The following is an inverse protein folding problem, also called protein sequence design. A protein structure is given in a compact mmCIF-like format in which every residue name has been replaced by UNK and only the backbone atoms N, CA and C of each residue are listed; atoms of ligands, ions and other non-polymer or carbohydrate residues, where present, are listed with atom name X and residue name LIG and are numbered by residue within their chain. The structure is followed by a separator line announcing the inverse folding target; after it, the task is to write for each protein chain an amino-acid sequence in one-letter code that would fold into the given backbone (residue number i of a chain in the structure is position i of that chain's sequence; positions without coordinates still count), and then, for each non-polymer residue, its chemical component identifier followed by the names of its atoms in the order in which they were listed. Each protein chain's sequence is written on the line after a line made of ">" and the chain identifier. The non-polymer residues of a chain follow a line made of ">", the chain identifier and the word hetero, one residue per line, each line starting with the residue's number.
data_IF_059082229124
#
_entry.id   IF_059082229124
#
_cell.length_a   1.000
_cell.length_b   1.000
_cell.length_c   1.000
_cell.angle_alpha   90.00
_cell.angle_beta   90.00
_cell.angle_gamma   90.00
#
_symmetry.space_group_name_H-M   'P 1'
#
loop_
_entity.id
_entity.type
_entity.pdbx_description
1 polymer ?
#
# COMPACT_ATOMS: atom_id res chain seq x y z
N UNK A 1 -20.42 18.07 8.49
CA UNK A 1 -19.64 17.32 9.37
C UNK A 1 -20.26 17.33 10.84
N UNK A 2 -21.15 17.56 11.62
CA UNK A 2 -21.87 16.65 12.49
C UNK A 2 -22.79 15.76 11.98
N UNK A 3 -23.35 15.20 11.56
CA UNK A 3 -23.77 14.21 10.68
C UNK A 3 -22.79 13.10 10.36
N UNK A 4 -21.62 13.75 10.16
CA UNK A 4 -20.62 12.29 10.02
C UNK A 4 -20.10 11.80 11.01
N UNK A 5 -19.96 12.79 11.93
CA UNK A 5 -19.27 12.94 13.55
C UNK A 5 -20.28 11.80 13.93
N UNK A 6 -21.45 12.08 14.13
CA UNK A 6 -22.80 11.20 14.70
C UNK A 6 -22.88 9.85 13.89
N UNK A 7 -22.33 9.61 12.97
CA UNK A 7 -22.57 8.07 12.26
C UNK A 7 -20.98 7.59 12.42
N UNK A 8 -19.96 8.23 12.59
CA UNK A 8 -18.52 7.62 13.14
C UNK A 8 -18.86 7.43 14.72
N UNK A 9 -19.20 7.88 15.31
CA UNK A 9 -19.44 8.05 16.92
C UNK A 9 -20.67 6.84 16.63
N UNK A 10 -21.68 6.61 16.44
CA UNK A 10 -22.58 5.09 16.44
C UNK A 10 -21.84 4.08 15.79
N UNK A 11 -20.88 3.95 14.79
CA UNK A 11 -20.00 3.26 15.01
C UNK A 11 -19.51 2.64 15.33
N UNK A 12 -18.27 3.37 15.95
CA UNK A 12 -17.59 3.43 16.99
C UNK A 12 -18.16 2.46 18.02
N UNK A 13 -19.92 3.26 18.40
CA UNK A 13 -20.23 2.62 19.56
C UNK A 13 -20.75 1.24 19.26
N UNK A 14 -21.30 1.13 17.90
CA UNK A 14 -21.36 -0.59 17.94
C UNK A 14 -20.07 -0.98 17.46
N UNK A 15 -19.12 -0.65 17.13
CA UNK A 15 -17.74 -1.63 17.46
C UNK A 15 -17.37 -2.00 18.40
N UNK A 16 -17.75 -1.27 19.74
CA UNK A 16 -17.32 -1.36 20.95
C UNK A 16 -18.68 -2.27 21.44
N UNK A 17 -19.41 -2.15 21.30
CA UNK A 17 -20.21 -3.33 21.81
C UNK A 17 -20.39 -4.83 21.36
N UNK A 18 -19.52 -4.98 20.24
CA UNK A 18 -19.59 -6.04 19.29
C UNK A 18 -17.93 -6.79 20.24
N UNK A 19 -17.49 -6.18 20.59
CA UNK A 19 -15.72 -6.28 21.14
C UNK A 19 -15.83 -7.06 22.32
N UNK A 20 -17.03 -6.88 23.70
CA UNK A 20 -17.11 -7.65 24.38
C UNK A 20 -16.88 -9.27 23.96
N UNK A 21 -16.85 -9.84 23.38
CA UNK A 21 -17.56 -10.97 23.07
C UNK A 21 -16.41 -12.39 22.66
N UNK A 22 -15.32 -12.26 22.11
CA UNK A 22 -14.47 -12.75 21.61
C UNK A 22 -12.73 -12.72 21.73
N UNK A 23 -12.06 -13.41 22.51
CA UNK A 23 -10.93 -13.20 22.39
C UNK A 23 -10.16 -12.30 23.19
N UNK A 24 -8.65 -12.04 22.98
CA UNK A 24 -8.05 -11.09 23.31
C UNK A 24 -7.80 -10.02 22.57
N UNK A 25 -8.18 -8.70 22.83
CA UNK A 25 -8.42 -7.31 21.62
C UNK A 25 -7.47 -6.89 22.65
N UNK A 26 -6.80 -5.84 21.35
CA UNK A 26 -5.54 -4.99 21.40
C UNK A 26 -6.34 -3.44 21.26
N UNK A 27 -6.37 -2.40 22.22
CA UNK A 27 -6.46 -0.57 21.83
C UNK A 27 -4.91 -0.42 21.88
N UNK A 28 -5.06 0.61 20.50
CA UNK A 28 -3.65 1.49 20.91
C UNK A 28 -3.69 2.93 20.58
N UNK A 29 -3.11 3.45 20.89
CA UNK A 29 -3.07 4.82 20.41
C UNK A 29 -1.98 5.38 20.36
N UNK A 30 -1.08 6.04 19.67
CA UNK A 30 0.53 6.36 19.36
C UNK A 30 0.06 8.06 18.63
N UNK A 31 1.51 8.49 18.32
CA UNK A 31 1.88 9.91 18.12
C UNK A 31 2.83 9.20 17.13
N UNK A 32 3.22 10.09 15.42
CA UNK A 32 4.68 9.88 15.01
C UNK A 32 4.59 11.55 14.47
N UNK A 33 6.12 11.24 14.69
CA UNK A 33 7.04 12.93 14.59
C UNK A 33 8.09 12.46 13.23
N UNK A 34 8.37 13.60 12.34
CA UNK A 34 9.28 12.99 11.62
C UNK A 34 9.77 14.03 10.31
N UNK A 35 10.33 14.09 9.67
CA UNK A 35 10.93 15.12 8.44
C UNK A 35 10.22 14.81 7.07
N UNK A 36 9.67 15.29 6.65
CA UNK A 36 8.15 14.85 5.17
C UNK A 36 9.49 14.88 4.10
N UNK A 37 9.66 14.42 3.58
CA UNK A 37 10.46 14.54 2.24
C UNK A 37 9.62 13.97 0.62
N UNK A 38 10.32 14.47 -0.63
CA UNK A 38 9.51 14.31 -1.99
C UNK A 38 10.48 14.39 -3.08
N UNK A 39 10.37 13.82 -3.88
CA UNK A 39 11.32 14.31 -5.13
C UNK A 39 11.02 15.54 -5.76
N UNK A 40 10.00 16.13 -5.37
CA UNK A 40 9.49 17.25 -5.71
C UNK A 40 9.41 17.88 -4.34
N UNK A 41 10.28 18.84 -4.43
CA UNK A 41 10.73 19.71 -2.74
C UNK A 41 10.18 21.03 -3.04
N UNK A 42 9.71 21.67 -4.06
CA UNK A 42 8.87 22.72 -4.39
C UNK A 42 8.16 23.43 -2.91
N UNK A 43 7.20 22.69 -2.84
CA UNK A 43 6.61 22.55 -2.12
C UNK A 43 7.04 23.08 -0.37
N UNK A 44 7.93 21.68 -0.30
CA UNK A 44 8.60 21.35 1.20
C UNK A 44 9.71 22.54 1.68
N UNK A 45 10.38 23.05 0.91
CA UNK A 45 11.11 23.90 0.67
C UNK A 45 10.63 25.27 0.91
N UNK A 46 9.71 25.63 0.79
CA UNK A 46 8.74 27.11 1.14
C UNK A 46 8.11 27.85 -0.30
N UNK A 47 7.95 26.98 -0.90
CA UNK A 47 6.88 27.35 -2.36
C UNK A 47 5.99 27.00 -1.49
N UNK A 48 5.31 27.31 -0.69
CA UNK A 48 3.73 27.38 -0.87
C UNK A 48 3.16 28.79 -0.38
N UNK A 49 2.23 28.14 0.32
CA UNK A 49 0.90 29.27 0.70
C UNK A 49 1.75 30.30 2.53
N UNK A 50 2.44 29.41 2.72
CA UNK A 50 3.07 30.01 4.20
C UNK A 50 4.47 30.94 3.83
N UNK A 51 5.02 30.22 2.89
CA UNK A 51 6.13 31.03 2.38
C UNK A 51 7.68 30.44 3.25
N UNK A 52 7.16 29.46 3.87
CA UNK A 52 8.57 28.71 4.96
C UNK A 52 8.43 26.66 4.31
N UNK A 53 9.50 26.63 4.91
CA UNK A 53 9.75 25.14 4.89
C UNK A 53 8.52 24.41 5.87
N UNK A 54 8.42 22.96 4.79
CA UNK A 54 7.57 22.13 5.78
C UNK A 54 8.81 21.07 6.12
N UNK A 55 9.32 21.08 7.09
CA UNK A 55 10.12 20.28 7.56
C UNK A 55 9.61 19.09 8.57
N UNK A 56 8.70 19.47 9.16
CA UNK A 56 8.53 18.46 10.52
C UNK A 56 7.19 18.05 10.46
N UNK A 57 6.53 17.05 9.91
CA UNK A 57 5.60 16.29 10.19
C UNK A 57 5.07 15.16 11.34
N UNK A 58 3.84 15.50 11.66
CA UNK A 58 2.61 14.96 12.63
C UNK A 58 2.02 13.87 12.61
N UNK A 59 1.65 13.40 13.21
CA UNK A 59 0.38 12.42 13.14
C UNK A 59 -0.06 11.31 14.15
N UNK A 60 -1.26 11.23 14.68
CA UNK A 60 -1.84 10.74 15.69
C UNK A 60 -2.52 9.46 15.10
N UNK A 61 -2.26 8.38 15.83
CA UNK A 61 -2.95 6.96 15.27
C UNK A 61 -3.66 6.64 17.01
N UNK A 62 -4.98 6.07 15.59
CA UNK A 62 -5.48 4.62 16.86
C UNK A 62 -5.96 3.23 16.25
N UNK A 63 -6.08 2.89 16.92
CA UNK A 63 -5.80 0.98 16.42
C UNK A 63 -6.72 0.46 17.42
N UNK A 64 -7.69 -0.54 16.87
CA UNK A 64 -8.00 -1.39 17.34
C UNK A 64 -7.77 -2.88 16.82
N UNK A 65 -7.18 -4.25 17.41
CA UNK A 65 -6.95 -5.34 16.67
C UNK A 65 -7.46 -6.38 17.65
N UNK A 66 -7.00 -7.81 16.83
CA UNK A 66 -7.23 -9.14 17.60
C UNK A 66 -5.44 -9.33 17.85
N UNK A 67 -5.44 -9.72 18.65
CA UNK A 67 -3.93 -10.60 19.29
C UNK A 67 -4.62 -12.04 18.55
N UNK A 68 -3.35 -12.61 18.26
CA UNK A 68 -3.86 -13.65 17.81
C UNK A 68 -2.40 -14.92 18.04
N UNK A 69 -2.37 -15.59 18.67
CA UNK A 69 -1.16 -16.60 18.67
C UNK A 69 0.18 -16.10 18.23
N UNK A 70 1.10 -16.66 19.37
CA UNK A 70 2.47 -16.25 18.72
C UNK A 70 2.78 -14.71 19.12
N UNK A 71 1.96 -13.81 19.93
CA UNK A 71 2.22 -12.51 20.00
C UNK A 71 2.17 -11.73 19.17
N UNK A 72 1.47 -12.05 17.66
CA UNK A 72 1.11 -11.06 16.70
C UNK A 72 0.10 -10.42 16.89
N UNK A 73 -0.62 -9.31 15.96
CA UNK A 73 -1.71 -9.10 15.93
C UNK A 73 -2.14 -8.27 14.72
N UNK A 74 -3.89 -7.88 14.58
CA UNK A 74 -4.26 -7.76 13.39
C UNK A 74 -5.29 -7.02 13.40
N UNK A 75 -5.27 -5.53 12.85
CA UNK A 75 -6.55 -4.86 13.00
C UNK A 75 -6.77 -3.49 12.17
N UNK A 76 -7.52 -2.69 12.28
CA UNK A 76 -7.84 -1.37 11.57
C UNK A 76 -7.41 -0.77 12.60
N UNK A 77 -6.69 0.66 11.51
CA UNK A 77 -6.69 2.16 12.43
C UNK A 77 -6.79 3.24 11.59
N UNK A 78 -6.46 4.06 12.04
CA UNK A 78 -6.92 5.40 11.72
C UNK A 78 -6.09 6.37 11.97
N UNK A 79 -5.54 7.12 11.08
CA UNK A 79 -4.03 7.96 11.24
C UNK A 79 -4.71 9.80 10.63
N UNK A 80 -4.72 10.53 11.49
CA UNK A 80 -4.38 11.79 10.87
C UNK A 80 -2.90 12.69 10.78
N UNK A 81 -2.84 12.78 9.89
CA UNK A 81 -1.57 13.36 9.22
C UNK A 81 -1.72 15.00 9.16
N UNK A 82 -0.47 15.56 9.76
CA UNK A 82 -0.54 17.14 9.60
C UNK A 82 0.80 17.55 9.11
N UNK A 83 0.99 18.52 8.24
CA UNK A 83 2.10 19.08 7.47
C UNK A 83 2.03 20.61 8.25
N UNK A 84 1.33 20.31 9.00
CA UNK A 84 1.40 22.21 9.88
C UNK A 84 0.84 23.12 8.63
N UNK A 85 0.44 22.71 7.38
CA UNK A 85 -0.13 23.76 6.62
C UNK A 85 -1.06 22.72 5.67
N UNK A 86 -2.87 23.91 6.55
CA UNK A 86 -3.79 23.32 6.13
C UNK A 86 -3.95 23.76 4.54
N UNK A 87 -3.54 24.66 4.22
CA UNK A 87 -4.08 24.84 3.14
C UNK A 87 -3.41 25.02 1.65
N UNK A 88 -2.45 24.17 1.66
CA UNK A 88 -1.77 23.93 0.44
C UNK A 88 -2.23 22.01 0.30
N UNK A 89 -1.93 21.59 1.03
CA UNK A 89 -1.85 20.02 2.01
C UNK A 89 -2.83 19.44 2.40
N UNK A 90 -3.71 19.78 3.29
CA UNK A 90 -4.95 19.55 3.75
C UNK A 90 -4.84 19.14 5.22
N UNK A 91 -5.48 18.19 5.65
CA UNK A 91 -5.30 17.38 6.45
C UNK A 91 -6.30 16.16 6.46
N UNK A 92 -4.98 14.86 5.89
CA UNK A 92 -5.17 13.73 5.62
C UNK A 92 -5.65 12.64 6.37
N UNK A 93 -6.61 12.25 6.14
CA UNK A 93 -6.91 11.36 7.19
C UNK A 93 -7.15 9.53 6.41
N UNK A 94 -5.67 8.35 7.14
CA UNK A 94 -5.63 7.71 6.79
C UNK A 94 -6.40 6.11 7.74
N UNK A 95 -7.52 5.71 6.38
CA UNK A 95 -7.99 3.90 6.65
C UNK A 95 -6.40 3.06 6.34
N UNK A 96 -6.51 2.28 7.48
CA UNK A 96 -5.56 1.05 7.02
C UNK A 96 -6.18 -0.07 7.96
N UNK A 97 -5.63 -0.87 7.25
CA UNK A 97 -5.32 -2.39 8.11
C UNK A 97 -4.15 -2.51 8.23
N UNK A 98 -3.55 -3.00 9.70
CA UNK A 98 -2.29 -3.31 9.92
C UNK A 98 -2.06 -4.84 10.42
N UNK A 99 -1.07 -4.99 10.58
CA UNK A 99 -0.21 -6.25 11.55
C UNK A 99 1.27 -5.87 12.15
N UNK A 100 1.19 -6.59 13.80
CA UNK A 100 2.84 -6.16 13.94
C UNK A 100 2.99 -7.83 14.97
N UNK A 101 3.92 -8.08 14.82
CA UNK A 101 4.34 -9.09 15.97
C UNK A 101 5.87 -8.56 16.26
N UNK A 102 6.56 -9.54 17.00
CA UNK A 102 7.36 -9.78 18.35
C UNK A 102 8.48 -10.06 17.10
N UNK A 103 9.71 -9.52 16.92
CA UNK A 103 11.08 -10.59 16.45
C UNK A 103 12.05 -11.03 17.27
N UNK A 104 11.99 -10.46 18.26
CA UNK A 104 12.76 -10.44 19.13
C UNK A 104 12.58 -10.44 20.63
N UNK A 105 12.24 -11.19 21.51
CA UNK A 105 12.43 -11.18 23.18
C UNK A 105 14.05 -10.89 23.59
N UNK A 106 14.21 -9.81 24.46
CA UNK A 106 14.95 -9.37 25.42
C UNK A 106 15.45 -9.51 26.29
N UNK A 107 13.94 -9.64 27.36
CA UNK A 107 13.96 -9.80 28.65
C UNK A 107 12.22 -10.08 28.39
N UNK A 108 12.06 -10.51 29.96
CA UNK A 108 10.24 -11.03 30.44
C UNK A 108 9.83 -9.56 30.36
N UNK A 109 10.16 -8.19 29.95
CA UNK A 109 8.84 -7.13 29.73
C UNK A 109 9.54 -6.54 28.99
N UNK A 110 10.73 -7.21 27.61
CA UNK A 110 10.93 -6.14 26.62
C UNK A 110 11.39 -6.69 25.27
N UNK A 111 10.67 -5.96 24.20
CA UNK A 111 10.91 -6.99 23.26
C UNK A 111 11.25 -5.75 21.88
N UNK A 112 11.70 -6.52 20.45
CA UNK A 112 11.57 -5.90 19.26
C UNK A 112 10.57 -6.64 18.44
N UNK A 113 9.61 -5.21 18.36
CA UNK A 113 8.42 -6.16 17.52
C UNK A 113 8.40 -5.09 16.16
N UNK A 114 8.16 -5.06 15.19
CA UNK A 114 7.55 -4.64 14.02
C UNK A 114 6.11 -4.26 13.72
N UNK A 115 5.81 -3.31 13.45
CA UNK A 115 4.50 -3.24 12.61
C UNK A 115 4.41 -2.41 11.56
N UNK A 116 3.24 -3.00 10.16
CA UNK A 116 3.27 -2.48 9.66
C UNK A 116 1.86 -2.10 8.58
N UNK A 117 1.79 -1.24 8.08
CA UNK A 117 -0.06 -0.83 7.86
C UNK A 117 0.00 -0.25 6.38
N UNK A 118 -1.42 -0.59 5.88
CA UNK A 118 -1.51 -0.65 4.32
C UNK A 118 -2.79 0.12 4.16
N UNK A 119 -3.43 0.61 3.47
CA UNK A 119 -4.67 1.60 3.70
C UNK A 119 -4.78 2.75 2.61
N UNK A 120 -5.30 3.35 2.45
CA UNK A 120 -5.97 4.98 2.27
C UNK A 120 -6.06 5.94 2.79
N UNK A 121 -5.73 7.19 2.42
CA UNK A 121 -5.77 8.59 2.90
C UNK A 121 -6.36 9.20 1.93
N UNK A 122 -7.42 10.13 2.90
CA UNK A 122 -8.58 10.93 2.34
C UNK A 122 -8.47 12.24 2.26
N UNK A 123 -8.70 13.35 2.10
CA UNK A 123 -8.92 14.71 2.49
C UNK A 123 -7.24 15.65 2.25
N UNK A 124 -6.61 15.14 1.15
CA UNK A 124 -5.37 16.23 -0.04
C UNK A 124 -5.94 16.93 -0.28
N UNK A 125 -5.24 17.95 -0.48
CA UNK A 125 -5.88 18.80 -1.25
C UNK A 125 -5.01 18.67 -2.63
N UNK A 126 -5.78 18.98 -4.02
CA UNK A 126 -5.34 18.59 -4.82
C UNK A 126 -4.69 19.96 -6.08
N UNK A 127 -3.78 19.18 -6.34
CA UNK A 127 -2.91 20.44 -7.38
C UNK A 127 -4.02 21.27 -8.36
N UNK A 128 -4.39 20.55 -8.73
CA UNK A 128 -5.82 21.69 -9.76
C UNK A 128 -6.38 22.36 -9.04
N UNK A 129 -6.57 22.67 -7.63
CA UNK A 129 -7.29 23.41 -6.69
C UNK A 129 -6.12 24.22 -6.00
N UNK A 130 -5.09 23.77 -5.73
CA UNK A 130 -4.03 24.25 -4.73
C UNK A 130 -2.51 24.52 -5.75
N UNK A 131 -2.23 25.45 -6.54
CA UNK A 131 -1.38 25.15 -7.47
C UNK A 131 0.29 24.65 -6.61
N UNK A 132 0.46 25.19 -5.37
CA UNK A 132 1.27 24.72 -4.80
C UNK A 132 1.64 23.22 -4.16
N UNK A 133 0.81 22.69 -4.33
CA UNK A 133 1.00 21.67 -4.04
C UNK A 133 1.24 20.62 -4.80
N UNK A 134 2.25 20.75 -5.39
CA UNK A 134 2.89 19.84 -6.48
C UNK A 134 3.41 18.17 -5.60
N UNK A 135 3.16 17.94 -4.65
CA UNK A 135 3.39 16.57 -4.31
C UNK A 135 2.09 15.61 -5.08
N UNK A 136 0.74 15.75 -4.62
CA UNK A 136 -0.56 14.81 -5.06
C UNK A 136 -1.66 15.38 -5.81
N UNK A 137 -1.98 15.17 -6.50
CA UNK A 137 -3.30 15.26 -7.47
C UNK A 137 -4.13 14.73 -7.24
N UNK A 138 -4.45 14.14 -6.36
CA UNK A 138 -5.41 13.12 -5.73
C UNK A 138 -6.04 13.16 -4.45
N UNK A 139 -7.55 13.60 -3.89
CA UNK A 139 -8.20 13.31 -2.57
C UNK A 139 -7.26 12.00 -2.08
N UNK A 140 -7.48 11.15 -2.67
CA UNK A 140 -7.75 9.85 -1.95
C UNK A 140 -6.38 9.05 -2.63
N UNK A 141 -4.91 8.56 -1.77
CA UNK A 141 -4.43 8.24 -1.74
C UNK A 141 -3.49 7.10 -1.28
N UNK A 142 -3.01 6.26 -1.63
CA UNK A 142 -2.17 5.23 -0.99
C UNK A 142 -1.75 5.57 0.37
N UNK A 143 -1.63 5.06 1.30
CA UNK A 143 -1.42 4.76 2.45
C UNK A 143 -0.39 3.96 3.00
N UNK A 144 0.77 3.84 3.10
CA UNK A 144 1.66 2.60 3.60
C UNK A 144 2.46 3.08 4.62
N UNK A 145 3.00 1.77 5.84
CA UNK A 145 3.68 2.79 6.91
C UNK A 145 4.25 1.24 7.53
N UNK A 146 5.51 1.52 8.02
CA UNK A 146 6.35 0.36 8.66
C UNK A 146 7.27 1.07 9.99
N UNK A 147 7.28 0.58 10.68
CA UNK A 147 7.89 0.72 12.26
C UNK A 147 8.79 -0.73 12.70
N UNK A 148 9.98 0.11 13.12
CA UNK A 148 10.48 -1.39 13.89
C UNK A 148 10.59 -0.48 15.74
N UNK A 149 10.26 -1.23 16.78
CA UNK A 149 10.00 -0.24 17.96
C UNK A 149 10.64 -1.42 19.14
N UNK A 150 11.11 -0.75 20.22
CA UNK A 150 11.37 -1.49 21.11
C UNK A 150 10.06 -1.12 21.89
N UNK A 151 9.59 -2.18 22.60
CA UNK A 151 8.20 -2.78 23.21
C UNK A 151 8.91 -3.36 24.65
N UNK A 152 7.92 -2.10 25.86
CA UNK A 152 7.66 -2.69 27.13
C UNK A 152 6.44 -2.80 27.15
N UNK A 153 6.29 -4.19 27.88
CA UNK A 153 5.15 -5.19 28.13
C UNK A 153 5.21 -5.32 29.43
N UNK A 154 3.86 -4.55 30.83
CA UNK A 154 3.27 -4.92 31.65
C UNK A 154 1.93 -5.31 31.53
N UNK A 155 2.03 -6.32 32.50
CA UNK A 155 0.67 -7.43 32.31
C UNK A 155 -0.28 -6.91 30.82
N UNK A 156 -1.30 -5.86 30.83
CA UNK A 156 -2.41 -5.55 29.97
C UNK A 156 -1.41 -4.38 29.42
N UNK A 157 -0.86 -3.81 29.86
CA UNK A 157 -0.01 -2.14 29.01
C UNK A 157 0.85 -2.77 28.13
N UNK A 158 1.08 -2.02 27.07
CA UNK A 158 2.51 -2.24 26.06
C UNK A 158 3.07 -0.79 25.85
N UNK A 159 3.91 -0.09 25.94
CA UNK A 159 4.09 0.91 25.17
C UNK A 159 5.54 0.64 24.32
N UNK A 160 5.84 1.06 23.25
CA UNK A 160 6.90 1.03 21.86
C UNK A 160 7.05 2.49 21.71
N UNK A 161 8.34 2.05 21.21
CA UNK A 161 9.05 3.53 20.54
C UNK A 161 10.36 2.85 19.33
N UNK A 162 9.91 3.66 18.37
CA UNK A 162 10.89 3.46 17.69
C UNK A 162 10.72 4.29 16.05
N UNK A 163 12.08 4.02 15.13
CA UNK A 163 11.70 4.20 13.88
C UNK A 163 10.54 3.84 13.14
N UNK A 164 9.99 4.77 12.16
CA UNK A 164 8.79 4.95 11.17
C UNK A 164 9.46 5.59 10.20
N UNK A 165 8.91 4.81 8.85
CA UNK A 165 8.66 5.48 7.76
C UNK A 165 7.35 5.35 7.32
N UNK A 166 6.99 6.43 6.84
CA UNK A 166 5.63 6.35 5.95
C UNK A 166 5.42 6.79 4.45
N UNK A 167 4.63 6.64 3.58
CA UNK A 167 4.73 6.84 2.19
C UNK A 167 3.28 6.86 1.80
N UNK A 168 2.94 7.90 1.17
CA UNK A 168 1.48 8.37 0.49
C UNK A 168 1.87 8.88 -0.84
N UNK A 169 0.68 8.20 -1.45
CA UNK A 169 0.73 8.27 -3.41
C UNK A 169 -0.49 8.33 -3.74
N UNK A 170 -0.55 8.58 -4.97
CA UNK A 170 -1.41 7.82 -5.58
C UNK A 170 -1.70 7.03 -7.18
N UNK A 171 -0.61 6.59 -7.20
CA UNK A 171 -0.16 5.08 -7.82
C UNK A 171 -0.18 5.75 -9.27
N UNK A 172 0.18 6.62 -9.50
CA UNK A 172 0.34 7.42 -11.08
C UNK A 172 -0.60 7.94 -11.91
N UNK A 173 -1.76 7.61 -10.60
CA UNK A 173 -3.40 7.72 -11.57
C UNK A 173 -3.68 9.08 -11.94
N UNK A 174 -2.95 10.15 -11.52
CA UNK A 174 -3.05 11.67 -11.92
C UNK A 174 -1.80 12.35 -11.38
N UNK A 175 -1.40 13.28 -12.52
CA UNK A 175 -0.08 13.94 -12.29
C UNK A 175 -0.26 15.46 -11.72
N UNK A 176 0.70 16.21 -11.11
CA UNK A 176 2.01 15.59 -10.85
C UNK A 176 1.49 14.46 -9.19
N UNK A 177 2.63 13.59 -9.36
CA UNK A 177 2.46 12.71 -8.35
C UNK A 177 3.70 12.33 -7.83
N UNK A 178 4.53 12.99 -7.16
CA UNK A 178 5.57 13.53 -6.39
C UNK A 178 6.09 11.86 -5.22
N UNK A 179 4.19 12.04 -4.74
CA UNK A 179 4.38 11.32 -3.68
C UNK A 179 4.99 11.86 -2.40
N UNK A 180 4.31 11.54 -1.02
CA UNK A 180 5.09 12.17 0.15
C UNK A 180 5.15 10.84 1.25
N UNK A 181 6.67 10.85 1.61
CA UNK A 181 7.86 10.33 2.14
C UNK A 181 7.65 10.85 3.53
N UNK A 182 7.57 10.66 5.35
CA UNK A 182 7.81 10.63 6.24
C UNK A 182 8.63 9.37 7.14
N UNK A 183 9.97 10.38 7.34
CA UNK A 183 10.92 9.24 7.96
C UNK A 183 10.77 9.98 9.81
N UNK A 184 10.41 9.24 10.34
CA UNK A 184 10.75 9.68 12.05
C UNK A 184 10.40 8.90 12.92
N UNK A 185 10.10 9.28 14.45
CA UNK A 185 9.98 8.24 15.18
C UNK A 185 8.78 7.83 15.38
N UNK A 186 7.76 6.98 16.40
CA UNK A 186 6.57 6.48 16.39
C UNK A 186 6.88 6.20 18.35
N UNK A 187 5.58 6.97 18.90
CA UNK A 187 5.45 6.34 20.51
C UNK A 187 3.76 5.74 20.20
N UNK A 188 3.81 4.59 20.67
CA UNK A 188 2.63 3.86 20.79
C UNK A 188 2.45 3.57 22.31
N UNK A 189 1.18 3.83 22.96
CA UNK A 189 0.29 2.89 23.97
C UNK A 189 -0.42 2.15 23.29
N UNK A 190 -0.74 0.74 24.07
CA UNK A 190 -1.81 -0.10 23.88
C UNK A 190 -2.23 -0.83 25.08
N UNK A 191 -3.10 -1.35 25.18
CA UNK A 191 -3.85 -2.23 26.22
C UNK A 191 -4.67 -3.20 25.46
N UNK A 192 -4.13 -4.20 26.18
CA UNK A 192 -4.64 -5.75 26.35
C UNK A 192 -6.45 -5.54 26.75
N UNK A 193 -7.26 -6.31 26.23
CA UNK A 193 -8.92 -6.40 26.77
C UNK A 193 -8.64 -7.92 26.55
N UNK A 194 -9.09 -8.60 27.55
CA UNK A 194 -9.52 -9.71 27.57
C UNK A 194 -11.30 -9.49 27.46
N UNK A 195 -11.70 -10.98 26.30
CA UNK A 195 -13.09 -11.05 25.72
C UNK A 195 -13.43 -12.27 26.60
N UNK A 196 -14.59 -12.22 26.59
CA UNK A 196 -15.32 -13.24 27.92
C UNK A 196 -15.40 -14.77 27.62
N UNK A 197 -15.25 -14.85 26.24
CA UNK A 197 -15.31 -15.99 25.14
C UNK A 197 -14.23 -16.25 24.30
N UNK A 198 -13.82 -17.71 24.07
CA UNK A 198 -12.88 -17.57 23.27
C UNK A 198 -12.67 -17.50 21.99
N UNK A 199 -11.81 -16.42 21.39
CA UNK A 199 -11.81 -16.06 20.05
C UNK A 199 -11.86 -17.23 19.09
N UNK A 200 -13.67 -17.54 18.10
CA UNK A 200 -13.70 -18.48 17.43
C UNK A 200 -13.21 -17.33 15.71
N UNK A 201 -12.13 -17.23 15.77
CA UNK A 201 -11.85 -17.22 14.05
C UNK A 201 -13.11 -17.11 13.14
N UNK A 202 -13.27 -16.66 12.43
CA UNK A 202 -14.24 -17.01 10.97
C UNK A 202 -13.27 -18.10 10.31
N UNK A 203 -12.13 -18.68 10.62
CA UNK A 203 -11.05 -19.21 9.96
C UNK A 203 -10.67 -20.17 11.60
N UNK A 204 -11.00 -20.55 12.14
CA UNK A 204 -10.12 -21.93 12.79
C UNK A 204 -9.82 -22.88 11.63
N UNK A 205 -10.56 -23.00 10.47
CA UNK A 205 -9.74 -23.18 9.55
C UNK A 205 -8.30 -22.05 9.01
N UNK A 206 -8.18 -21.20 10.04
CA UNK A 206 -6.94 -20.59 9.29
C UNK A 206 -5.74 -21.20 10.20
N UNK A 207 -5.69 -21.83 11.20
CA UNK A 207 -4.88 -22.84 11.84
C UNK A 207 -4.42 -24.12 10.97
N UNK A 208 -4.75 -23.76 9.59
CA UNK A 208 -4.37 -25.11 8.96
C UNK A 208 -3.33 -25.61 9.15
N UNK A 209 -3.01 -27.29 9.46
CA UNK A 209 -1.99 -28.03 8.90
C UNK A 209 -0.78 -27.24 8.58
N UNK A 210 0.18 -27.49 8.92
CA UNK A 210 1.83 -27.49 8.64
C UNK A 210 1.69 -27.47 7.01
N UNK A 211 1.72 -26.46 5.93
CA UNK A 211 1.66 -26.70 4.84
C UNK A 211 2.56 -26.37 4.03
N UNK A 212 4.13 -27.15 4.94
CA UNK A 212 5.11 -27.14 4.28
C UNK A 212 5.08 -27.86 3.18
N UNK A 213 5.72 -28.13 2.36
CA UNK A 213 6.00 -29.01 1.05
C UNK A 213 4.75 -29.39 0.46
N UNK A 214 3.69 -28.10 0.08
CA UNK A 214 2.16 -27.81 -0.81
C UNK A 214 2.49 -27.25 -1.66
N UNK A 215 1.62 -27.46 -3.04
CA UNK A 215 2.06 -26.71 -3.87
C UNK A 215 0.27 -26.27 -4.11
N UNK A 216 0.56 -24.89 -4.43
CA UNK A 216 -1.14 -24.17 -4.72
C UNK A 216 -1.02 -23.16 -6.26
N UNK A 217 -1.91 -22.92 -6.43
CA UNK A 217 -1.92 -21.70 -7.59
C UNK A 217 -2.95 -20.18 -7.45
N UNK A 218 -2.12 -18.94 -7.36
CA UNK A 218 -2.79 -18.28 -7.34
C UNK A 218 -3.27 -17.45 -8.90
N UNK A 219 -4.64 -17.32 -9.10
CA UNK A 219 -4.81 -16.61 -10.36
C UNK A 219 -5.44 -15.28 -9.56
N UNK A 220 -5.05 -14.29 -10.13
CA UNK A 220 -5.11 -12.72 -10.23
C UNK A 220 -5.58 -11.80 -11.23
N UNK A 221 -6.53 -11.27 -11.51
CA UNK A 221 -6.92 -10.59 -12.34
C UNK A 221 -6.88 -8.87 -11.63
N UNK A 222 -6.29 -8.07 -12.68
CA UNK A 222 -6.51 -6.85 -11.93
C UNK A 222 -6.89 -5.62 -13.23
N UNK A 223 -6.97 -4.25 -12.53
CA UNK A 223 -6.80 -3.57 -13.56
C UNK A 223 -6.83 -2.00 -12.88
N UNK A 224 -6.46 -0.83 -13.27
CA UNK A 224 -5.83 0.34 -13.03
C UNK A 224 -6.23 1.67 -14.19
N UNK A 225 -6.71 2.73 -13.55
CA UNK A 225 -6.87 3.77 -14.50
C UNK A 225 -5.02 4.75 -14.64
N UNK A 226 -4.68 5.05 -15.18
CA UNK A 226 -3.46 5.68 -15.15
C UNK A 226 -3.23 6.75 -15.99
N UNK A 227 -2.04 8.08 -15.81
CA UNK A 227 -1.76 9.11 -16.84
C UNK A 227 -0.49 7.97 -17.74
N UNK A 228 -0.55 8.64 -19.03
CA UNK A 228 0.62 8.51 -20.01
C UNK A 228 1.38 9.15 -20.48
N UNK A 229 2.73 9.12 -20.25
CA UNK A 229 4.06 9.85 -20.09
C UNK A 229 3.71 9.87 -22.00
N UNK A 230 4.38 11.17 -22.80
CA UNK A 230 5.10 11.34 -23.72
C UNK A 230 6.63 11.81 -23.86
N UNK A 231 7.60 11.17 -24.33
CA UNK A 231 8.94 11.73 -24.84
C UNK A 231 8.86 12.04 -26.07
N UNK A 232 8.98 13.51 -26.12
CA UNK A 232 9.07 13.90 -27.79
C UNK A 232 9.96 15.44 -27.85
N UNK A 233 11.20 15.51 -27.98
CA UNK A 233 12.06 16.02 -28.34
C UNK A 233 13.05 16.39 -27.09
N UNK A 234 13.48 15.47 -26.45
CA UNK A 234 14.06 15.53 -24.82
C UNK A 234 12.93 16.28 -23.74
N UNK A 235 11.61 16.48 -24.55
CA UNK A 235 10.55 17.09 -23.21
C UNK A 235 10.01 16.01 -22.66
N UNK A 236 9.26 16.01 -21.76
CA UNK A 236 8.42 14.77 -21.11
C UNK A 236 6.89 15.98 -21.42
N UNK A 237 6.03 15.27 -21.60
CA UNK A 237 4.52 15.54 -21.79
C UNK A 237 3.67 14.43 -21.40
N UNK A 238 2.89 14.71 -20.86
CA UNK A 238 1.80 14.29 -19.55
C UNK A 238 0.54 14.41 -21.04
N UNK A 239 0.10 12.91 -21.41
CA UNK A 239 -0.96 13.05 -22.39
C UNK A 239 -2.15 13.16 -22.12
N UNK A 240 -3.24 13.42 -22.89
CA UNK A 240 -4.80 13.74 -22.28
C UNK A 240 -5.42 12.51 -21.95
N UNK A 241 -6.09 12.68 -20.91
CA UNK A 241 -6.77 11.30 -21.06
C UNK A 241 -6.02 10.55 -20.04
N UNK A 242 -6.84 9.32 -19.48
CA UNK A 242 -6.41 8.60 -18.78
C UNK A 242 -6.43 7.13 -19.86
N UNK A 243 -5.48 6.67 -19.25
CA UNK A 243 -4.94 4.85 -19.85
C UNK A 243 -5.47 3.76 -19.20
N UNK A 244 -5.97 2.65 -19.76
CA UNK A 244 -6.65 1.34 -18.91
C UNK A 244 -4.57 0.74 -18.49
N UNK A 245 -4.71 -0.01 -17.66
CA UNK A 245 -3.57 -0.80 -17.50
C UNK A 245 -4.58 -2.11 -16.60
N UNK A 246 -4.28 -3.46 -17.46
CA UNK A 246 -4.91 -4.60 -16.94
C UNK A 246 -4.06 -5.90 -17.05
N UNK A 247 -4.52 -6.45 -16.18
CA UNK A 247 -3.57 -7.81 -16.52
C UNK A 247 -4.09 -9.05 -15.74
N UNK A 248 -3.78 -10.86 -16.37
CA UNK A 248 -3.97 -11.94 -15.30
C UNK A 248 -2.77 -11.98 -14.77
N UNK A 249 -1.86 -12.77 -13.61
CA UNK A 249 -1.31 -13.30 -13.35
C UNK A 249 -1.17 -15.07 -12.74
N UNK A 250 -0.55 -15.86 -13.07
CA UNK A 250 -0.83 -17.15 -12.75
C UNK A 250 0.53 -17.75 -12.37
N UNK A 251 -0.01 -17.95 -11.03
CA UNK A 251 1.02 -18.01 -10.11
C UNK A 251 0.88 -19.46 -9.38
N UNK A 252 1.84 -20.49 -10.07
CA UNK A 252 2.00 -21.66 -8.82
C UNK A 252 2.92 -21.48 -7.93
N UNK A 253 2.69 -21.92 -6.76
CA UNK A 253 3.60 -21.86 -5.45
C UNK A 253 3.96 -22.92 -4.86
N UNK A 254 4.96 -22.60 -4.60
CA UNK A 254 5.79 -23.95 -3.11
C UNK A 254 5.76 -23.40 -1.89
N UNK A 255 4.86 -23.85 -0.84
CA UNK A 255 4.60 -23.68 0.35
C UNK A 255 5.96 -24.37 1.02
N UNK A 256 7.07 -23.32 1.24
CA UNK A 256 8.87 -23.46 1.95
C UNK A 256 8.16 -23.88 3.34
N UNK A 257 7.57 -23.00 4.15
CA UNK A 257 6.86 -22.47 5.31
C UNK A 257 5.50 -22.53 5.31
N UNK A 258 4.73 -22.38 6.21
CA UNK A 258 3.70 -21.83 6.79
C UNK A 258 3.18 -20.38 6.80
N UNK A 259 4.72 -20.27 6.86
CA UNK A 259 4.56 -18.01 6.47
C UNK A 259 5.54 -17.93 5.45
N UNK A 260 5.91 -18.41 4.43
CA UNK A 260 6.57 -18.18 3.35
C UNK A 260 6.80 -19.11 2.20
N UNK A 261 6.19 -18.75 1.56
CA UNK A 261 6.32 -18.99 -0.33
C UNK A 261 7.02 -18.77 -1.26
N UNK A 262 7.45 -19.53 -2.09
CA UNK A 262 7.98 -19.32 -3.36
C UNK A 262 7.56 -19.66 -4.86
N UNK A 263 7.48 -18.85 -5.80
CA UNK A 263 6.89 -19.20 -6.86
C UNK A 263 7.35 -19.01 -7.94
N UNK A 264 6.64 -19.19 -9.57
CA UNK A 264 7.11 -18.53 -10.43
C UNK A 264 5.69 -17.83 -10.68
N UNK A 265 5.37 -16.80 -11.86
CA UNK A 265 4.54 -16.25 -12.74
C UNK A 265 4.52 -16.46 -14.43
N UNK A 266 3.52 -16.84 -14.35
CA UNK A 266 3.22 -16.51 -15.77
C UNK A 266 2.32 -14.65 -15.84
N UNK A 267 2.87 -13.76 -16.29
CA UNK A 267 2.02 -12.37 -16.18
C UNK A 267 1.65 -12.03 -17.78
N UNK A 268 0.84 -11.83 -17.61
CA UNK A 268 0.16 -11.22 -18.93
C UNK A 268 -0.68 -9.76 -18.87
N UNK A 269 0.03 -8.75 -19.41
CA UNK A 269 -0.20 -7.37 -19.12
C UNK A 269 -0.82 -6.38 -20.41
N UNK A 270 -1.68 -5.52 -19.93
CA UNK A 270 -2.18 -4.43 -21.09
C UNK A 270 -2.41 -3.44 -20.76
N UNK A 271 -1.24 -2.57 -21.33
CA UNK A 271 -1.00 -0.88 -20.98
C UNK A 271 -1.43 -0.18 -21.94
N UNK A 272 -2.62 0.30 -22.30
CA UNK A 272 -2.89 0.95 -23.46
C UNK A 272 -2.04 2.39 -23.62
N UNK A 273 -1.18 2.90 -22.78
CA UNK A 273 -0.65 3.74 -22.61
C UNK A 273 0.74 3.49 -23.19
N UNK A 274 1.00 2.04 -23.74
CA UNK A 274 2.49 1.89 -23.68
C UNK A 274 2.96 2.55 -24.79
N UNK A 275 4.51 2.72 -25.37
CA UNK A 275 4.83 3.20 -26.46
C UNK A 275 3.95 4.38 -27.58
N UNK A 276 3.12 5.40 -26.55
CA UNK A 276 2.79 6.62 -26.73
C UNK A 276 4.18 7.60 -27.51
N UNK A 277 5.14 8.00 -26.73
CA UNK A 277 6.38 8.22 -27.63
C UNK A 277 6.33 8.05 -28.91
N UNK A 278 6.55 6.67 -29.38
CA UNK A 278 6.75 6.18 -30.61
C UNK A 278 5.79 6.84 -31.39
N UNK A 279 4.40 6.95 -31.27
CA UNK A 279 3.76 7.16 -31.71
C UNK A 279 2.78 8.89 -31.76
N UNK A 280 3.90 9.60 -30.91
CA UNK A 280 3.76 11.44 -31.08
C UNK A 280 3.56 11.94 -31.97
N UNK A 281 3.11 12.85 -32.39
CA UNK A 281 3.02 13.84 -33.58
C UNK A 281 3.29 14.72 -33.48
N UNK A 282 4.38 15.98 -33.59
CA UNK A 282 4.83 17.54 -33.41
C UNK A 282 5.34 18.06 -34.27
N UNK A 283 5.93 19.03 -34.11
CA UNK A 283 7.02 19.98 -34.70
C UNK A 283 8.00 20.88 -33.88
N UNK A 284 8.73 21.45 -34.42
CA UNK A 284 9.87 21.97 -33.87
C UNK A 284 9.86 22.89 -32.62
N UNK A 285 8.05 23.09 -32.42
CA UNK A 285 7.58 24.16 -31.56
C UNK A 285 7.22 22.86 -30.30
N UNK A 286 7.37 21.55 -31.15
CA UNK A 286 6.73 20.74 -29.60
C UNK A 286 5.40 19.75 -29.76
N UNK A 287 5.24 18.93 -29.31
CA UNK A 287 4.18 17.70 -29.17
C UNK A 287 2.85 18.37 -29.71
N UNK A 288 2.09 17.90 -30.64
CA UNK A 288 0.64 18.48 -31.19
C UNK A 288 -0.39 17.23 -31.00
N UNK A 289 -0.33 15.94 -30.67
CA UNK A 289 -0.56 14.96 -30.49
C UNK A 289 -0.10 13.89 -30.29
N UNK A 290 -0.68 12.99 -30.60
CA UNK A 290 -0.22 11.39 -30.48
C UNK A 290 -1.40 10.38 -31.33
N UNK A 291 -1.25 9.19 -32.24
CA UNK A 291 -1.78 8.29 -32.20
C UNK A 291 -1.71 7.09 -31.49
N UNK A 292 -3.30 6.37 -31.70
CA UNK A 292 -2.95 5.41 -30.41
C UNK A 292 -2.19 4.08 -30.55
N UNK A 293 -1.25 4.01 -29.91
CA UNK A 293 -0.35 2.22 -30.30
C UNK A 293 -1.28 1.38 -30.81
N UNK A 294 -1.03 0.54 -32.03
CA UNK A 294 -1.79 -0.84 -31.92
C UNK A 294 -1.43 -1.91 -31.12
N UNK A 295 -2.62 -2.21 -30.70
CA UNK A 295 -3.00 -3.90 -29.88
C UNK A 295 -1.40 -4.79 -29.19
N UNK A 296 -0.72 -4.75 -30.78
CA UNK A 296 -0.05 -5.67 -30.28
C UNK A 296 1.41 -4.63 -29.77
N UNK A 297 1.66 -3.79 -29.38
CA UNK A 297 2.37 -2.60 -28.62
C UNK A 297 1.94 -2.15 -27.52
N UNK A 298 1.03 -2.68 -27.19
CA UNK A 298 0.43 -2.29 -25.60
C UNK A 298 -0.04 -3.81 -25.08
N UNK A 299 0.80 -4.77 -25.53
CA UNK A 299 0.55 -5.90 -25.27
C UNK A 299 1.45 -6.67 -24.66
N UNK A 300 2.17 -7.25 -23.27
CA UNK A 300 3.00 -8.00 -23.31
C UNK A 300 2.75 -9.60 -22.38
N UNK A 301 3.45 -10.60 -22.51
CA UNK A 301 3.56 -11.72 -21.71
C UNK A 301 5.02 -11.70 -21.19
N UNK A 302 4.98 -11.95 -19.64
CA UNK A 302 6.45 -11.79 -18.95
C UNK A 302 6.31 -13.11 -18.17
N UNK A 303 7.51 -13.78 -17.14
CA UNK A 303 7.90 -14.25 -16.49
C UNK A 303 8.43 -13.87 -15.26
N UNK A 304 8.34 -14.16 -14.17
CA UNK A 304 8.39 -13.58 -12.73
C UNK A 304 8.71 -14.49 -11.91
N UNK A 305 9.56 -14.74 -11.28
CA UNK A 305 10.03 -15.03 -9.27
C UNK A 305 9.11 -14.47 -8.71
N UNK A 306 8.46 -14.99 -7.80
CA UNK A 306 7.57 -14.84 -6.86
C UNK A 306 8.13 -14.99 -5.27
N UNK A 307 7.89 -13.98 -4.47
CA UNK A 307 7.96 -14.08 -2.88
C UNK A 307 6.82 -13.88 -2.25
N UNK A 308 5.98 -14.71 -1.30
CA UNK A 308 5.24 -14.62 -0.79
C UNK A 308 5.36 -14.41 0.57
N UNK A 309 4.95 -13.21 1.88
CA UNK A 309 5.00 -13.70 3.18
C UNK A 309 3.92 -13.94 3.79
N UNK A 310 3.21 -14.96 4.13
CA UNK A 310 1.76 -14.83 4.45
C UNK A 310 1.95 -15.10 5.87
N UNK A 311 0.36 -14.08 6.01
CA UNK A 311 -0.13 -13.59 7.82
C UNK A 311 -1.27 -14.16 7.49
N UNK A 312 -2.15 -14.32 8.87
CA UNK A 312 -3.45 -15.15 8.63
C UNK A 312 -4.46 -14.27 8.03
N UNK A 313 -4.38 -13.33 7.91
CA UNK A 313 -5.46 -12.13 7.22
C UNK A 313 -4.95 -11.55 5.74
N UNK A 314 -3.91 -11.38 6.08
CA UNK A 314 -3.34 -10.46 4.15
C UNK A 314 -2.24 -11.67 4.03
N UNK A 315 -0.98 -11.23 2.89
CA UNK A 315 -0.17 -11.79 2.82
C UNK A 315 0.73 -10.33 1.77
N UNK A 316 2.15 -10.44 1.64
CA UNK A 316 2.69 -9.57 1.09
C UNK A 316 3.71 -10.14 -0.06
N UNK A 317 3.43 -10.21 -1.00
CA UNK A 317 4.17 -10.48 -2.38
C UNK A 317 5.18 -9.62 -3.01
N UNK A 318 6.44 -10.19 -3.20
CA UNK A 318 7.44 -9.46 -3.93
C UNK A 318 7.41 -10.44 -5.21
N UNK A 319 7.46 -9.65 -6.29
CA UNK A 319 8.09 -10.22 -7.61
C UNK A 319 9.14 -9.59 -8.40
N UNK A 320 10.02 -10.24 -9.18
CA UNK A 320 10.65 -9.61 -10.27
C UNK A 320 10.88 -10.58 -11.54
N UNK A 321 10.62 -9.99 -12.50
CA UNK A 321 10.24 -10.38 -13.81
C UNK A 321 10.70 -9.86 -14.94
N UNK A 322 10.77 -10.46 -16.39
CA UNK A 322 10.97 -9.88 -17.39
C UNK A 322 10.30 -9.99 -18.41
N UNK A 323 9.20 -9.29 -19.32
CA UNK A 323 8.87 -9.51 -20.71
C UNK A 323 9.26 -10.48 -21.68
N UNK A 324 8.62 -11.25 -22.13
CA UNK A 324 9.28 -12.18 -22.57
C UNK A 324 8.98 -12.21 -24.28
N UNK A 325 7.51 -11.76 -24.00
CA UNK A 325 6.85 -11.53 -25.93
C UNK A 325 6.15 -10.22 -25.45
N UNK A 326 6.59 -9.01 -25.98
CA UNK A 326 6.55 -8.08 -26.53
C UNK A 326 6.62 -6.99 -27.32
N UNK A 327 6.13 -5.66 -27.77
CA UNK A 327 6.42 -4.95 -28.84
C UNK A 327 6.58 -3.70 -28.00
N UNK A 328 7.98 -2.81 -28.61
CA UNK A 328 8.40 -1.22 -28.18
C UNK A 328 8.78 -0.88 -26.86
N UNK A 329 9.50 0.12 -26.72
CA UNK A 329 10.61 0.17 -25.84
C UNK A 329 10.15 0.23 -24.72
N UNK A 330 8.85 0.31 -24.13
CA UNK A 330 8.02 0.46 -23.03
C UNK A 330 7.88 -0.68 -21.97
N UNK A 331 7.94 -1.72 -23.18
CA UNK A 331 6.99 -3.17 -22.49
C UNK A 331 8.49 -3.74 -22.37
N UNK A 332 9.63 -3.42 -22.88
CA UNK A 332 10.85 -3.99 -22.64
C UNK A 332 11.45 -4.00 -21.13
N UNK A 333 12.75 -4.40 -21.03
CA UNK A 333 13.23 -4.32 -19.05
C UNK A 333 12.60 -5.45 -18.35
N UNK A 334 13.09 -5.22 -16.92
CA UNK A 334 12.82 -5.55 -15.90
C UNK A 334 11.66 -5.09 -15.24
N UNK A 335 10.59 -5.93 -14.61
CA UNK A 335 9.74 -5.52 -14.24
C UNK A 335 9.68 -6.00 -12.32
N UNK A 336 9.21 -4.78 -11.10
CA UNK A 336 9.09 -5.32 -10.05
C UNK A 336 7.32 -5.45 -9.19
N UNK A 337 7.24 -6.39 -8.70
CA UNK A 337 5.46 -6.16 -8.24
C UNK A 337 6.00 -6.41 -6.80
N UNK A 338 5.17 -5.37 -5.75
CA UNK A 338 5.26 -5.50 -4.17
C UNK A 338 3.34 -5.37 -4.30
N UNK A 339 2.78 -6.49 -3.72
CA UNK A 339 1.59 -6.40 -3.27
C UNK A 339 1.38 -6.85 -2.00
N UNK A 340 -0.01 -6.55 -1.46
CA UNK A 340 -1.03 -6.66 -0.80
C UNK A 340 -2.17 -7.85 -1.17
N UNK A 341 -2.01 -9.06 -0.67
CA UNK A 341 -3.10 -10.12 -1.04
C UNK A 341 -4.39 -9.95 0.65
N UNK A 342 -5.09 -9.41 0.63
CA UNK A 342 -6.11 -9.40 1.78
C UNK A 342 -6.87 -10.58 1.72
N UNK A 343 -7.01 -11.78 2.42
CA UNK A 343 -7.63 -12.77 2.25
C UNK A 343 -9.34 -12.47 2.53
N UNK A 344 -10.74 -12.37 1.75
CA UNK A 344 -11.73 -12.38 1.98
C UNK A 344 -12.19 -13.82 2.31
N UNK A 345 -11.97 -14.77 1.89
CA UNK A 345 -11.80 -16.37 2.20
C UNK A 345 -10.74 -16.83 2.20
N UNK A 346 -10.72 -18.16 2.47
CA UNK A 346 -9.85 -19.27 2.31
C UNK A 346 -9.21 -19.28 0.18
N UNK A 347 -9.89 -19.00 -0.46
CA UNK A 347 -9.78 -19.13 -1.44
C UNK A 347 -9.42 -17.37 -2.62
N UNK A 348 -10.88 -16.71 -2.06
CA UNK A 348 -10.84 -15.69 -2.63
C UNK A 348 -9.75 -14.07 -1.91
N UNK A 349 -9.18 -13.34 -2.28
CA UNK A 349 -8.47 -12.46 -2.07
C UNK A 349 -8.67 -11.32 -2.80
N UNK A 350 -8.75 -9.99 -2.08
CA UNK A 350 -8.16 -8.44 -3.26
C UNK A 350 -6.87 -8.44 -2.95
N UNK A 351 -6.33 -8.00 -4.17
CA UNK A 351 -5.10 -8.13 -4.51
C UNK A 351 -5.23 -6.57 -5.02
N UNK A 352 -4.02 -5.40 -3.81
CA UNK A 352 -3.84 -4.25 -3.98
C UNK A 352 -1.97 -3.99 -3.88
N UNK A 353 -1.46 -3.89 -5.32
CA UNK A 353 -0.42 -3.97 -5.49
C UNK A 353 0.24 -2.66 -6.39
N UNK A 354 1.74 -2.72 -6.65
CA UNK A 354 2.12 -1.96 -7.90
C UNK A 354 3.37 -2.46 -8.37
N UNK A 355 3.65 -2.34 -9.67
CA UNK A 355 4.68 -2.54 -10.47
C UNK A 355 5.39 -1.19 -10.75
N UNK A 356 6.51 -1.53 -10.70
CA UNK A 356 8.04 -0.85 -11.14
C UNK A 356 8.41 -1.17 -12.46
N UNK A 357 9.46 -0.22 -13.12
CA UNK A 357 10.22 -0.68 -13.97
C UNK A 357 11.26 -0.19 -13.46
N UNK A 358 12.42 -1.16 -13.68
CA UNK A 358 13.66 -0.79 -13.75
C UNK A 358 14.49 -0.79 -12.29
N UNK A 359 13.48 -1.24 -11.23
CA UNK A 359 13.55 -0.70 -9.60
C UNK A 359 13.44 1.07 -9.52
N UNK A 360 12.99 1.88 -10.45
CA UNK A 360 12.92 3.17 -10.25
C UNK A 360 11.52 4.12 -11.31
N UNK A 361 11.17 3.33 -11.98
CA UNK A 361 10.09 3.78 -12.72
C UNK A 361 8.74 3.27 -12.38
N UNK A 362 7.37 4.36 -11.39
CA UNK A 362 6.64 3.49 -11.09
C UNK A 362 5.79 3.50 -12.43
N UNK A 363 5.03 2.33 -12.49
CA UNK A 363 4.05 1.87 -13.74
C UNK A 363 2.79 2.01 -13.76
N UNK A 364 2.19 1.03 -12.95
CA UNK A 364 0.69 1.54 -12.33
C UNK A 364 0.39 0.61 -11.47
N UNK A 365 -0.76 0.91 -10.87
CA UNK A 365 -1.36 -0.31 -9.76
C UNK A 365 -2.17 -1.50 -10.89
N UNK A 366 -1.92 -2.53 -9.32
CA UNK A 366 -2.32 -4.05 -9.73
C UNK A 366 -3.60 -4.12 -8.84
N UNK A 367 -4.91 -3.73 -9.03
CA UNK A 367 -6.06 -3.07 -8.15
C UNK A 367 -6.93 -4.71 -8.81
N UNK A 368 -7.46 -5.46 -7.91
CA UNK A 368 -8.02 -6.60 -8.29
C UNK A 368 -8.59 -7.61 -7.47
N UNK A 369 -8.98 -8.76 -7.73
CA UNK A 369 -9.33 -10.15 -7.12
C UNK A 369 -8.18 -11.28 -7.73
N UNK A 370 -8.61 -12.04 -6.94
CA UNK A 370 -7.39 -13.36 -6.79
C UNK A 370 -8.13 -14.61 -6.46
N UNK A 371 -8.13 -15.90 -6.94
CA UNK A 371 -8.18 -17.09 -6.43
C UNK A 371 -7.18 -18.06 -6.15
N UNK A 372 -7.56 -18.47 -5.05
CA UNK A 372 -6.17 -19.32 -4.50
C UNK A 372 -6.67 -21.06 -4.52
N UNK A 373 -6.24 -21.75 -5.70
CA UNK A 373 -6.44 -23.24 -5.68
C UNK A 373 -5.58 -23.75 -4.88
N UNK A 374 -5.71 -24.65 -3.70
CA UNK A 374 -5.18 -25.18 -2.87
C UNK A 374 -4.85 -26.76 -3.76
N UNK A 375 -4.12 -27.47 -2.67
CA UNK A 375 -3.67 -28.62 -3.39
C UNK A 375 -4.12 -29.42 -4.84
N UNK A 376 -2.69 -28.57 -5.30
CA UNK A 376 -2.79 -28.98 -6.66
C UNK A 376 -2.21 -30.13 -7.23
#
# INVERSE_FOLDING_TARGET
>A
MKELFKRLSLILIAVSLSIQTYGQHRLSAGVRGGYPFSPQKELLNGINSLGRPLDVAAAVDVQYAYILPKTSYQGIGLSLLSLFDHEDVGTPLSLYVFQGARIARLSQSLSIDYEWNFGASFGWHRNKDYPFNTIMSTSVNAYVNGSIMLSWHSDDLNVSIGPDMTHYSNGHTEVPNAGLNMIGMRLTAARTIEGTKPLRYPGESWNEPDRSGGFSMDITAFGALKKGGIEYLDMFYVAEGKFTAAGIHINPFYDLHKHFRIGLSLDLNYDESANLSSHAVGNANGLTGFYPPPLKEQIAAGLSARAELVMPIFSVQFGIGHNVIYKGADLAGLYQIIALKTHVTKNLYLHTGYQFRNFRNPDHLLLGLGWRFNNI
#
